data_IF_537129399450
#
_entry.id   IF_537129399450
#
_cell.length_a   1.000
_cell.length_b   1.000
_cell.length_c   1.000
_cell.angle_alpha   90.00
_cell.angle_beta   90.00
_cell.angle_gamma   90.00
#
_symmetry.space_group_name_H-M   'P 1'
#
loop_
_entity.id
_entity.type
_entity.pdbx_description
1 polymer ?
#
# COMPACT_ATOMS: atom_id res chain seq x y z
N UNK A 1 -16.47 -1.01 17.16
CA UNK A 1 -16.32 -2.14 15.83
C UNK A 1 -14.73 -1.62 14.81
N UNK A 2 -13.90 -2.55 14.59
CA UNK A 2 -12.71 -2.01 14.16
C UNK A 2 -12.94 -2.44 12.60
N UNK A 3 -13.35 -1.51 11.80
CA UNK A 3 -13.68 -2.08 10.37
C UNK A 3 -12.37 -1.26 9.63
N UNK A 4 -11.90 -1.94 8.94
CA UNK A 4 -10.87 -1.50 7.74
C UNK A 4 -11.52 -1.13 6.25
N UNK A 5 -11.28 -0.10 5.45
CA UNK A 5 -11.69 0.02 4.30
C UNK A 5 -10.94 -0.29 3.19
N UNK A 6 -11.04 -1.29 2.40
CA UNK A 6 -10.57 -1.77 1.25
C UNK A 6 -10.84 -1.54 0.16
N UNK A 7 -10.56 -1.05 -0.81
CA UNK A 7 -11.35 -0.82 -2.24
C UNK A 7 -12.74 -0.56 -2.15
N UNK A 8 -13.09 0.80 -1.77
CA UNK A 8 -14.81 0.80 -1.02
C UNK A 8 -15.83 0.11 -0.59
N UNK A 9 -14.98 -1.15 0.30
CA UNK A 9 -15.88 -2.44 1.00
C UNK A 9 -15.03 -2.02 2.87
N UNK A 10 -15.86 -2.33 3.29
CA UNK A 10 -15.71 -2.24 4.85
C UNK A 10 -15.38 -3.87 5.20
N UNK A 11 -13.92 -4.07 5.21
CA UNK A 11 -13.90 -5.93 5.78
C UNK A 11 -13.75 -5.52 7.55
N UNK A 12 -14.42 -6.60 8.12
CA UNK A 12 -14.28 -6.91 9.71
C UNK A 12 -13.14 -7.21 9.80
N UNK A 13 -11.98 -6.95 10.78
CA UNK A 13 -11.05 -7.30 10.97
C UNK A 13 -10.89 -9.09 11.28
N UNK A 14 -12.05 -9.24 12.08
CA UNK A 14 -12.63 -10.73 12.19
C UNK A 14 -12.37 -12.28 10.58
N UNK A 15 -12.89 -10.92 10.03
CA UNK A 15 -13.32 -11.83 8.69
C UNK A 15 -12.10 -12.01 7.66
N UNK A 16 -10.66 -11.68 7.96
CA UNK A 16 -9.49 -12.13 7.70
C UNK A 16 -8.92 -13.01 8.35
N UNK A 17 -8.78 -14.11 7.74
CA UNK A 17 -8.49 -16.13 7.77
C UNK A 17 -7.11 -16.03 7.18
N UNK A 18 -6.61 -16.83 7.73
CA UNK A 18 -5.31 -17.48 6.75
C UNK A 18 -6.16 -19.17 6.19
N UNK A 19 -5.01 -19.95 5.44
CA UNK A 19 -5.15 -20.84 4.91
C UNK A 19 -6.23 -21.65 5.53
N UNK A 20 -5.74 -22.00 6.71
CA UNK A 20 -6.52 -22.77 7.82
C UNK A 20 -7.93 -22.76 8.11
N UNK A 21 -8.10 -21.53 8.07
CA UNK A 21 -9.25 -21.10 8.61
C UNK A 21 -9.50 -19.89 10.35
N UNK A 22 -7.80 -19.93 10.45
CA UNK A 22 -7.94 -19.05 11.86
C UNK A 22 -7.97 -18.04 11.42
N UNK A 23 -8.61 -16.74 12.49
CA UNK A 23 -8.46 -15.76 12.48
C UNK A 23 -7.25 -15.16 12.40
N UNK A 24 -7.10 -13.60 11.44
CA UNK A 24 -5.27 -13.02 11.77
C UNK A 24 -5.71 -11.84 12.08
N UNK A 25 -4.74 -11.14 13.03
CA UNK A 25 -5.16 -9.36 13.18
C UNK A 25 -4.39 -9.10 12.07
N UNK A 26 -5.66 -8.26 11.60
CA UNK A 26 -5.35 -6.81 10.25
C UNK A 26 -5.05 -5.68 10.87
N UNK A 27 -3.58 -5.75 10.81
CA UNK A 27 -2.61 -3.92 11.07
C UNK A 27 -2.77 -3.39 10.48
N UNK A 28 -2.28 -2.38 10.96
CA UNK A 28 -2.38 -0.92 9.93
C UNK A 28 -1.15 -0.07 10.59
N UNK A 29 -0.56 0.64 9.34
CA UNK A 29 0.64 1.58 9.83
C UNK A 29 0.44 2.67 8.99
N UNK A 30 0.52 4.19 9.31
CA UNK A 30 1.00 4.87 8.26
C UNK A 30 2.16 5.43 7.77
N UNK A 31 2.71 5.46 6.42
CA UNK A 31 3.27 6.46 6.26
C UNK A 31 3.14 7.62 5.62
N UNK A 32 4.06 8.52 5.40
CA UNK A 32 4.37 9.88 4.94
C UNK A 32 5.96 9.94 5.06
N UNK A 33 5.69 10.92 3.59
CA UNK A 33 7.04 11.55 3.46
C UNK A 33 6.51 12.68 1.90
N UNK A 34 8.01 12.83 1.51
CA UNK A 34 8.14 13.95 0.17
C UNK A 34 8.18 12.24 -1.20
N UNK A 35 7.68 12.74 -1.78
CA UNK A 35 8.17 12.14 -3.43
C UNK A 35 9.44 13.19 -4.00
N UNK A 36 10.24 12.30 -4.03
CA UNK A 36 11.68 13.01 -4.62
C UNK A 36 11.63 12.98 -6.52
N UNK A 37 12.83 12.00 -6.45
CA UNK A 37 12.52 12.02 -8.05
C UNK A 37 12.47 10.33 -8.55
N UNK A 38 11.14 9.93 -7.48
CA UNK A 38 10.95 8.82 -7.58
C UNK A 38 10.30 8.40 -6.41
N UNK A 39 8.61 8.16 -6.71
CA UNK A 39 7.95 8.25 -5.46
C UNK A 39 8.02 6.99 -4.39
N UNK A 40 8.54 6.37 -3.80
CA UNK A 40 8.87 5.85 -3.18
C UNK A 40 9.32 5.67 -1.63
N UNK A 41 8.31 5.45 -0.70
CA UNK A 41 8.39 5.02 0.49
C UNK A 41 8.45 3.97 1.27
N UNK A 42 9.64 3.78 1.88
CA UNK A 42 9.76 2.42 3.16
C UNK A 42 8.93 2.41 4.10
N UNK A 43 8.00 1.15 4.12
CA UNK A 43 6.83 0.93 5.19
C UNK A 43 7.64 0.64 6.57
N UNK A 44 8.80 -0.17 6.39
CA UNK A 44 9.69 -0.72 7.63
C UNK A 44 9.36 -2.33 7.79
N UNK A 45 8.07 -2.75 6.93
CA UNK A 45 7.37 -4.13 6.92
C UNK A 45 8.69 -4.55 6.01
N UNK A 46 9.00 -6.13 7.36
CA UNK A 46 9.68 -7.28 6.20
C UNK A 46 8.58 -8.09 5.68
N UNK A 47 9.18 -8.52 4.53
CA UNK A 47 8.64 -9.21 3.33
C UNK A 47 8.19 -11.04 3.88
N UNK A 48 9.16 -11.31 5.07
CA UNK A 48 8.98 -12.36 5.59
C UNK A 48 8.49 -12.31 6.74
N UNK A 49 8.13 -11.36 7.58
CA UNK A 49 7.21 -11.19 8.80
C UNK A 49 6.04 -10.62 8.44
N UNK A 50 5.94 -10.07 7.27
CA UNK A 50 4.31 -9.64 7.19
C UNK A 50 4.15 -9.33 6.04
N UNK A 51 2.83 -9.95 5.59
CA UNK A 51 1.91 -9.38 3.80
C UNK A 51 1.61 -8.51 3.93
N UNK A 52 1.35 -7.34 2.90
CA UNK A 52 0.39 -6.05 2.77
C UNK A 52 -0.46 -6.47 2.18
N UNK A 53 -1.70 -6.59 2.64
CA UNK A 53 -2.92 -6.33 2.10
C UNK A 53 -3.91 -5.51 1.25
N UNK A 54 -3.35 -4.39 1.97
CA UNK A 54 -3.81 -3.41 1.02
C UNK A 54 -3.10 -1.91 1.64
N UNK A 55 -3.31 -0.66 0.59
CA UNK A 55 -2.95 0.30 0.92
C UNK A 55 -4.17 1.38 0.44
N UNK A 56 -4.24 2.39 1.40
CA UNK A 56 -5.18 3.61 1.63
C UNK A 56 -4.65 4.46 1.15
N UNK A 57 -4.99 5.39 -0.29
CA UNK A 57 -3.90 6.40 -0.41
C UNK A 57 -5.42 7.38 -1.37
N UNK A 58 -4.69 8.93 -1.54
CA UNK A 58 -5.26 9.38 -2.60
C UNK A 58 -4.63 9.30 -3.80
N UNK A 59 -3.62 8.30 -4.36
CA UNK A 59 -2.83 7.97 -5.32
C UNK A 59 -3.44 6.77 -5.87
N UNK A 60 -2.61 5.77 -6.83
CA UNK A 60 -2.50 4.82 -7.33
C UNK A 60 -1.34 4.30 -6.26
N UNK A 61 -1.43 3.41 -5.85
CA UNK A 61 0.30 2.92 -5.45
C UNK A 61 0.27 1.61 -5.65
N UNK A 62 1.78 0.73 -5.65
CA UNK A 62 1.97 0.03 -6.02
C UNK A 62 3.57 -0.94 -4.63
N UNK A 63 2.82 -1.75 -4.07
CA UNK A 63 3.81 -2.18 -2.93
C UNK A 63 5.00 -3.28 -3.65
N UNK A 64 6.15 -2.86 -3.54
CA UNK A 64 7.42 -3.67 -3.65
C UNK A 64 8.15 -3.89 -2.62
N UNK A 65 8.83 -5.16 -2.60
CA UNK A 65 9.63 -5.60 -2.10
C UNK A 65 11.50 -5.03 -2.83
N UNK A 66 12.07 -4.33 -2.05
CA UNK A 66 13.44 -4.76 -2.11
C UNK A 66 14.34 -5.29 -1.05
N UNK A 67 15.42 -5.96 -1.14
CA UNK A 67 15.98 -6.81 0.06
C UNK A 67 15.58 -7.30 1.23
N UNK A 68 14.33 -7.32 0.78
CA UNK A 68 12.92 -8.38 1.68
C UNK A 68 12.47 -7.18 2.69
N UNK A 69 12.58 -5.58 1.99
CA UNK A 69 11.69 -5.05 3.07
C UNK A 69 10.95 -4.37 2.13
N UNK A 70 9.30 -4.26 2.39
CA UNK A 70 8.34 -3.53 1.60
C UNK A 70 8.83 -2.18 1.36
N UNK A 71 8.47 -1.70 0.01
CA UNK A 71 8.51 0.04 -0.12
C UNK A 71 6.86 0.12 -1.07
N UNK A 72 6.18 1.23 -0.80
CA UNK A 72 5.06 1.98 -1.60
C UNK A 72 5.48 2.86 -2.15
N UNK A 73 5.40 2.26 -3.93
CA UNK A 73 5.67 3.69 -4.50
C UNK A 73 4.20 4.48 -5.31
N UNK A 74 4.04 5.14 -5.07
CA UNK A 74 3.10 6.19 -5.30
C UNK A 74 3.02 6.52 -6.97
N UNK A 75 2.13 6.67 -7.79
CA UNK A 75 1.96 6.94 -9.25
C UNK A 75 1.00 8.30 -9.66
N UNK A 76 1.12 8.56 -10.64
CA UNK A 76 -0.01 9.92 -11.04
C UNK A 76 -0.46 9.08 -12.45
N UNK A 77 -1.53 9.26 -12.91
CA UNK A 77 -1.69 9.13 -14.22
C UNK A 77 -1.43 9.85 -15.33
N UNK A 78 -0.46 9.58 -16.32
CA UNK A 78 0.30 10.21 -17.10
C UNK A 78 -0.84 10.63 -18.50
N UNK A 79 -1.18 11.68 -19.69
CA UNK A 79 -1.04 11.55 -20.82
C UNK A 79 0.18 11.77 -21.36
N UNK A 80 0.78 10.97 -22.39
CA UNK A 80 2.02 10.74 -23.10
C UNK A 80 1.97 11.33 -24.18
N UNK A 81 0.88 11.79 -24.74
CA UNK A 81 0.78 12.35 -26.31
C UNK A 81 0.11 11.17 -27.12
N UNK A 82 -0.97 11.43 -28.16
CA UNK A 82 -1.51 10.54 -29.14
C UNK A 82 -2.18 9.28 -28.98
N UNK A 83 -3.31 10.00 -28.07
CA UNK A 83 -4.17 8.89 -26.98
C UNK A 83 -3.36 7.89 -26.25
N UNK A 84 -2.14 7.84 -25.94
CA UNK A 84 -0.80 6.85 -25.07
C UNK A 84 -1.47 7.75 -23.62
N UNK A 85 -1.62 7.08 -22.64
CA UNK A 85 -1.57 7.11 -21.28
C UNK A 85 -0.69 6.19 -20.58
N UNK A 86 0.03 6.37 -19.36
CA UNK A 86 0.62 5.54 -18.84
C UNK A 86 0.56 6.00 -17.44
N UNK A 87 1.33 5.39 -16.70
CA UNK A 87 1.42 5.96 -14.95
C UNK A 87 3.37 5.97 -14.41
N UNK A 88 3.38 7.21 -14.32
CA UNK A 88 4.73 7.60 -13.69
C UNK A 88 5.04 8.00 -12.32
N UNK A 89 5.81 7.72 -11.58
CA UNK A 89 6.11 8.14 -10.61
C UNK A 89 5.92 9.87 -9.92
N UNK A 90 5.20 9.99 -8.72
CA UNK A 90 4.52 11.18 -8.60
C UNK A 90 5.99 11.94 -7.95
N UNK A 91 6.18 13.33 -8.39
CA UNK A 91 7.43 14.21 -7.96
C UNK A 91 6.86 15.29 -6.69
N UNK A 92 8.17 15.48 -6.65
CA UNK A 92 7.99 16.90 -5.48
C UNK A 92 6.31 16.83 -4.73
N UNK A 93 6.15 15.85 -4.27
CA UNK A 93 4.35 15.81 -3.52
C UNK A 93 4.66 15.08 -2.33
N UNK A 94 4.26 15.98 -1.30
CA UNK A 94 4.18 15.28 0.32
C UNK A 94 2.79 14.27 -0.42
N UNK A 95 3.16 12.68 0.47
CA UNK A 95 2.45 11.75 -0.04
C UNK A 95 2.18 11.16 1.42
N UNK A 96 1.22 10.57 1.84
CA UNK A 96 0.67 9.73 3.11
C UNK A 96 0.06 9.01 2.60
N UNK A 97 0.18 7.11 3.24
CA UNK A 97 -1.07 6.20 2.92
C UNK A 97 -1.04 5.33 3.99
N UNK A 98 -2.24 4.59 4.46
CA UNK A 98 -2.24 3.60 5.10
C UNK A 98 -1.98 2.34 4.75
N UNK A 99 -1.24 1.37 5.27
CA UNK A 99 -0.57 0.26 4.71
C UNK A 99 -1.48 -0.67 5.40
N UNK A 100 -2.43 -1.61 4.75
CA UNK A 100 -3.26 -2.49 6.15
C UNK A 100 -2.22 -4.03 5.25
N UNK A 101 -1.87 -4.79 6.86
CA UNK A 101 -1.20 -5.54 6.46
C UNK A 101 -1.74 -6.67 7.80
N UNK A 102 -1.04 -8.21 7.43
CA UNK A 102 -0.87 -8.89 8.23
C UNK A 102 0.73 -9.66 8.85
N UNK A 103 0.47 -10.15 10.00
CA UNK A 103 1.92 -11.40 10.34
C UNK A 103 1.68 -12.32 9.82
N UNK A 104 2.72 -13.16 9.09
CA UNK A 104 3.25 -14.68 8.65
C UNK A 104 3.60 -15.31 9.62
#
# INVERSE_FOLDING_TARGET
MNYVKLWGNKIRAKDVVNANGKSIELKSIQISGNSGSGATLKTGLKSTSSKIISIDCSYPTIPWIIDGEYYVVFLQYMHLGSNIYGFGGINNASVSATVYYVDV
#
